data_IF_238148976871
#
_entry.id   IF_238148976871
#
_cell.length_a   1.000
_cell.length_b   1.000
_cell.length_c   1.000
_cell.angle_alpha   90.00
_cell.angle_beta   90.00
_cell.angle_gamma   90.00
#
_symmetry.space_group_name_H-M   'P 1'
#
loop_
_entity.id
_entity.type
_entity.pdbx_description
1 polymer ?
#
# COMPACT_ATOMS: atom_id res chain seq x y z
N UNK A 1 3.22 16.53 -1.05
CA UNK A 1 3.20 15.30 -1.96
C UNK A 1 1.82 15.17 -2.78
N UNK A 2 2.00 14.21 -3.88
CA UNK A 2 1.04 14.24 -4.86
C UNK A 2 0.63 13.00 -4.34
N UNK A 3 -1.59 13.09 -4.02
CA UNK A 3 -2.45 12.04 -3.68
C UNK A 3 -2.99 11.90 -4.58
N UNK A 4 -2.68 10.38 -4.71
CA UNK A 4 -4.08 9.72 -6.18
C UNK A 4 -5.02 9.39 -5.39
N UNK A 5 -6.50 10.28 -5.98
CA UNK A 5 -7.58 10.74 -5.70
C UNK A 5 -8.90 10.21 -6.43
N UNK A 6 -9.00 8.77 -6.52
CA UNK A 6 -9.91 8.02 -7.09
C UNK A 6 -11.42 8.48 -6.71
N UNK A 7 -11.51 8.78 -5.37
CA UNK A 7 -12.98 9.33 -4.18
C UNK A 7 -13.11 7.89 -3.78
N UNK A 8 -12.69 6.60 -3.80
CA UNK A 8 -13.03 5.53 -2.88
C UNK A 8 -12.22 5.53 -1.76
N UNK A 9 -13.12 4.62 -0.69
CA UNK A 9 -12.66 4.88 0.33
C UNK A 9 -11.18 4.43 0.78
N UNK A 10 -10.20 4.04 0.33
CA UNK A 10 -9.13 3.69 0.34
C UNK A 10 -8.15 5.25 -0.06
N UNK A 11 -8.68 5.69 -1.08
CA UNK A 11 -7.92 6.95 -1.67
C UNK A 11 -8.32 8.11 -0.77
N UNK A 12 -9.89 8.25 -0.08
CA UNK A 12 -10.12 9.11 0.63
C UNK A 12 -9.54 9.70 2.13
N UNK A 13 -9.07 7.75 2.85
CA UNK A 13 -8.81 7.84 4.28
C UNK A 13 -7.06 8.04 3.76
N UNK A 14 -6.71 8.19 2.59
CA UNK A 14 -5.37 8.42 2.10
C UNK A 14 -4.64 9.72 2.35
N UNK A 15 -6.21 10.40 1.84
CA UNK A 15 -5.91 12.47 1.72
C UNK A 15 -5.77 12.60 3.22
N UNK A 16 -7.25 12.14 3.59
CA UNK A 16 -7.32 12.33 5.15
C UNK A 16 -6.28 12.30 6.04
N UNK A 17 -5.73 10.84 6.13
CA UNK A 17 -4.42 10.81 6.89
C UNK A 17 -3.43 11.78 6.90
N UNK A 18 -2.87 12.12 5.60
CA UNK A 18 -1.94 12.80 5.06
C UNK A 18 -1.71 14.31 5.26
N UNK A 19 -3.41 15.10 5.15
CA UNK A 19 -3.12 16.25 5.69
C UNK A 19 -3.53 16.25 7.03
N UNK A 20 -3.91 14.86 7.72
CA UNK A 20 -3.97 15.51 8.91
C UNK A 20 -2.42 15.13 9.78
N UNK A 21 -1.26 14.51 9.28
CA UNK A 21 -0.22 14.37 9.77
C UNK A 21 0.47 15.63 9.34
N UNK A 22 0.06 16.49 8.78
CA UNK A 22 0.81 17.87 8.48
C UNK A 22 1.41 17.65 7.33
N UNK A 23 1.56 16.81 5.81
CA UNK A 23 1.73 16.85 5.08
C UNK A 23 1.20 17.78 3.95
N UNK A 24 1.84 18.37 3.77
CA UNK A 24 1.35 19.37 2.11
C UNK A 24 0.99 18.33 1.04
N UNK A 25 -0.11 18.03 0.56
CA UNK A 25 -0.87 17.76 -0.36
C UNK A 25 -1.22 18.16 -1.72
N UNK A 26 -1.34 17.61 -2.56
CA UNK A 26 -2.28 18.21 -3.83
C UNK A 26 -2.69 16.77 -4.46
N UNK A 27 -4.42 17.08 -4.61
CA UNK A 27 -5.03 15.59 -4.80
C UNK A 27 -4.24 15.72 -6.54
N UNK A 28 -4.96 14.38 -7.16
CA UNK A 28 -4.32 14.33 -8.64
C UNK A 28 -5.98 13.02 -8.25
N UNK A 29 -6.76 13.39 -9.70
CA UNK A 29 -7.91 12.79 -10.02
C UNK A 29 -8.03 12.46 -11.48
N UNK A 30 -7.89 10.91 -11.71
CA UNK A 30 -8.13 10.60 -12.97
C UNK A 30 -9.40 10.33 -13.43
N UNK A 31 -10.19 10.71 -14.65
CA UNK A 31 -11.19 10.87 -14.86
C UNK A 31 -10.92 9.71 -16.38
N UNK A 32 -10.87 8.77 -16.50
CA UNK A 32 -11.00 7.64 -18.15
C UNK A 32 -11.95 7.19 -18.50
N UNK A 33 -13.21 7.77 -18.14
CA UNK A 33 -14.27 8.02 -18.58
C UNK A 33 -14.48 6.66 -19.14
N UNK A 34 -14.38 5.76 -18.48
CA UNK A 34 -14.60 4.57 -18.72
C UNK A 34 -15.98 3.51 -18.51
N UNK A 35 -16.55 4.49 -17.36
CA UNK A 35 -18.09 4.17 -16.58
C UNK A 35 -18.71 4.87 -16.71
N UNK A 36 -18.94 6.22 -18.11
CA UNK A 36 -19.96 6.96 -18.27
C UNK A 36 -19.83 8.10 -17.27
N UNK A 37 -21.19 8.36 -17.02
CA UNK A 37 -22.17 9.03 -16.07
C UNK A 37 -21.87 8.79 -14.00
N UNK A 38 -20.76 7.59 -14.16
CA UNK A 38 -20.61 7.01 -12.94
C UNK A 38 -18.93 7.77 -12.74
N UNK A 39 -18.26 8.34 -13.87
CA UNK A 39 -16.58 8.67 -13.72
C UNK A 39 -17.33 10.53 -13.06
N UNK A 40 -18.18 10.79 -13.97
CA UNK A 40 -18.67 12.38 -13.65
C UNK A 40 -18.50 12.61 -12.56
N UNK A 41 -19.75 11.67 -11.58
CA UNK A 41 -20.33 11.86 -10.81
C UNK A 41 -18.95 11.25 -9.47
N UNK A 42 -17.92 10.92 -9.90
CA UNK A 42 -17.02 10.58 -8.99
C UNK A 42 -16.12 11.59 -9.17
N UNK A 43 -15.55 12.70 -10.39
CA UNK A 43 -14.75 13.43 -10.49
C UNK A 43 -15.78 14.74 -9.84
N UNK A 44 -16.90 14.85 -9.36
CA UNK A 44 -17.81 15.71 -8.98
C UNK A 44 -17.51 15.32 -7.19
N UNK A 45 -17.74 14.38 -6.42
CA UNK A 45 -17.04 13.89 -5.36
C UNK A 45 -15.63 14.52 -4.87
N UNK A 46 -15.08 14.12 -6.02
CA UNK A 46 -13.57 14.31 -5.79
C UNK A 46 -13.28 16.13 -5.14
N UNK A 47 -13.95 16.63 -6.03
CA UNK A 47 -14.10 18.35 -6.21
C UNK A 47 -14.33 18.43 -5.29
N UNK A 48 -16.00 18.46 -4.66
CA UNK A 48 -16.34 18.99 -3.48
C UNK A 48 -15.44 18.28 -2.21
N UNK A 49 -15.30 16.98 -2.43
CA UNK A 49 -14.24 16.64 -1.39
C UNK A 49 -12.69 17.66 -0.86
N UNK A 50 -11.95 17.82 -2.07
CA UNK A 50 -10.97 18.75 -1.76
C UNK A 50 -10.98 20.13 -1.30
N UNK A 51 -12.45 20.33 -2.01
CA UNK A 51 -12.89 22.09 -1.73
C UNK A 51 -13.46 22.24 0.23
N UNK A 52 -14.10 20.82 0.53
CA UNK A 52 -13.77 20.71 1.97
C UNK A 52 -12.62 20.94 2.70
N UNK A 53 -11.48 20.08 2.52
CA UNK A 53 -10.31 20.02 3.20
C UNK A 53 -9.46 20.93 2.50
N UNK A 54 -10.03 21.65 1.91
CA UNK A 54 -8.94 22.80 1.28
C UNK A 54 -7.70 22.47 0.94
N UNK A 55 -7.99 21.44 0.00
CA UNK A 55 -6.78 20.83 -0.40
C UNK A 55 -6.66 21.30 -1.95
N UNK A 56 -5.60 21.71 -2.70
CA UNK A 56 -5.75 21.59 -4.26
C UNK A 56 -5.57 20.46 -4.72
N UNK A 57 -6.54 20.58 -5.86
CA UNK A 57 -7.03 19.34 -6.57
C UNK A 57 -6.47 19.75 -8.52
N UNK A 58 -5.99 18.66 -8.88
CA UNK A 58 -5.54 17.99 -10.01
C UNK A 58 -6.64 17.50 -10.65
N UNK A 59 -6.74 17.72 -12.12
CA UNK A 59 -7.45 16.43 -12.95
C UNK A 59 -7.56 16.16 -14.04
N UNK A 60 -7.14 15.39 -14.64
CA UNK A 60 -7.01 15.23 -16.09
C UNK A 60 -8.23 13.95 -16.57
N UNK A 61 -8.65 14.08 -17.83
CA UNK A 61 -9.50 13.19 -18.48
C UNK A 61 -8.86 12.52 -19.67
N UNK A 62 -8.80 11.17 -19.82
CA UNK A 62 -8.26 10.34 -20.66
C UNK A 62 -9.20 10.20 -21.76
N UNK A 63 -8.67 9.87 -23.08
CA UNK A 63 -9.63 9.22 -24.18
C UNK A 63 -8.51 7.34 -23.60
N UNK A 64 -9.25 7.04 -22.88
CA UNK A 64 -8.18 5.48 -22.58
C UNK A 64 -8.45 4.79 -23.71
N UNK A 65 -9.84 4.82 -24.19
CA UNK A 65 -10.17 3.88 -25.46
C UNK A 65 -8.66 3.68 -26.94
N UNK A 66 -9.26 5.16 -26.95
CA UNK A 66 -7.86 5.04 -28.57
C UNK A 66 -6.71 5.01 -28.02
N UNK A 67 -6.05 5.06 -26.75
CA UNK A 67 -4.54 4.92 -26.33
C UNK A 67 -5.02 3.51 -26.66
N UNK A 68 -5.70 2.98 -25.73
CA UNK A 68 -5.31 1.40 -25.40
C UNK A 68 -5.41 1.03 -27.05
N UNK A 69 -6.38 1.33 -28.23
CA UNK A 69 -6.28 0.64 -29.54
C UNK A 69 -4.67 1.20 -29.87
N UNK A 70 -4.36 2.18 -30.11
CA UNK A 70 -2.90 2.48 -30.33
C UNK A 70 -2.37 2.17 -29.92
N UNK A 71 -2.09 1.58 -29.15
CA UNK A 71 -1.01 0.90 -28.50
C UNK A 71 -1.36 -0.34 -28.53
N UNK A 72 -2.08 -1.04 -28.58
CA UNK A 72 -2.67 -2.89 -28.73
C UNK A 72 -2.24 -3.29 -27.03
N UNK A 73 -3.17 -2.51 -25.67
CA UNK A 73 -2.83 -3.03 -24.89
C UNK A 73 -4.35 -3.02 -24.34
N UNK A 74 -4.31 -3.90 -22.93
CA UNK A 74 -5.63 -3.39 -22.67
C UNK A 74 -6.09 -2.45 -22.33
N UNK A 75 -7.13 -1.90 -21.92
CA UNK A 75 -7.84 -1.32 -20.99
C UNK A 75 -7.35 -1.11 -19.66
N UNK A 76 -6.97 -1.88 -18.92
CA UNK A 76 -6.24 -2.17 -17.43
C UNK A 76 -4.80 -1.20 -18.07
N UNK A 77 -3.82 -2.03 -18.44
CA UNK A 77 -2.98 -1.24 -19.64
C UNK A 77 -2.58 0.18 -19.72
N UNK A 78 -3.43 0.87 -20.31
CA UNK A 78 -3.90 1.56 -20.92
C UNK A 78 -4.06 2.79 -19.85
N UNK A 79 -5.28 2.76 -18.59
CA UNK A 79 -5.53 3.21 -17.60
C UNK A 79 -4.62 3.09 -16.51
N UNK A 80 -3.04 2.20 -16.67
CA UNK A 80 -2.44 2.23 -15.76
C UNK A 80 -1.34 3.08 -16.57
N UNK A 81 -0.90 2.86 -17.54
CA UNK A 81 0.07 3.71 -18.14
C UNK A 81 0.03 5.36 -18.11
N UNK A 82 -1.40 5.69 -18.73
CA UNK A 82 -2.04 7.00 -18.59
C UNK A 82 -1.46 7.85 -17.60
N UNK A 83 -1.68 6.87 -16.12
CA UNK A 83 -2.14 7.54 -14.75
C UNK A 83 -0.98 7.95 -14.26
N UNK A 84 0.42 6.93 -14.60
CA UNK A 84 1.51 6.84 -14.17
C UNK A 84 2.12 7.95 -14.60
N UNK A 85 2.07 8.00 -15.84
CA UNK A 85 2.87 8.90 -16.65
C UNK A 85 2.58 10.39 -16.58
N UNK A 86 1.27 10.48 -15.97
CA UNK A 86 0.67 11.81 -15.94
C UNK A 86 0.70 12.16 -13.98
N UNK A 87 0.96 11.16 -13.35
CA UNK A 87 1.41 11.16 -12.02
C UNK A 87 2.56 12.06 -11.91
N UNK A 88 3.74 10.99 -13.18
CA UNK A 88 4.95 11.82 -13.02
C UNK A 88 5.04 13.68 -13.27
N UNK A 89 4.37 13.68 -14.23
CA UNK A 89 4.29 14.96 -14.87
C UNK A 89 3.77 15.96 -13.89
N UNK A 90 2.34 15.80 -13.49
CA UNK A 90 1.99 16.56 -12.15
C UNK A 90 2.40 16.54 -11.14
N UNK A 91 3.60 15.62 -10.37
CA UNK A 91 4.31 15.80 -9.12
C UNK A 91 5.57 16.90 -9.66
N UNK A 92 5.84 16.25 -10.69
CA UNK A 92 7.51 17.09 -11.03
C UNK A 92 6.78 18.75 -11.32
N UNK A 93 5.74 19.41 -11.90
CA UNK A 93 5.41 20.46 -11.90
C UNK A 93 4.76 21.02 -10.92
N UNK A 94 4.58 20.44 -9.75
CA UNK A 94 4.22 21.28 -8.37
C UNK A 94 5.70 20.69 -7.33
N UNK A 95 6.92 20.36 -7.66
CA UNK A 95 7.97 19.94 -7.11
C UNK A 95 7.55 18.78 -5.70
N UNK A 96 6.53 17.93 -6.22
CA UNK A 96 6.63 16.85 -5.09
C UNK A 96 7.46 16.15 -5.05
N UNK A 97 7.91 15.47 -3.51
CA UNK A 97 8.67 14.62 -3.52
C UNK A 97 8.17 13.65 -3.82
N UNK A 98 6.85 12.79 -3.88
CA UNK A 98 6.55 11.70 -4.30
C UNK A 98 5.19 11.17 -4.35
N UNK A 99 4.52 10.54 -4.83
CA UNK A 99 3.25 10.04 -5.57
C UNK A 99 2.92 9.37 -4.26
N UNK A 100 1.26 9.45 -3.41
CA UNK A 100 1.13 8.83 -2.41
C UNK A 100 -0.20 7.82 -3.64
N UNK A 101 -0.09 6.61 -3.48
CA UNK A 101 -1.26 5.63 -3.83
C UNK A 101 -1.83 5.00 -2.62
N UNK A 102 -3.12 4.37 -2.57
CA UNK A 102 -3.90 3.87 -1.46
C UNK A 102 -3.91 2.44 -1.69
N UNK A 103 -3.01 1.80 -1.92
CA UNK A 103 -2.88 0.49 -1.63
C UNK A 103 -2.53 0.10 -0.13
N UNK A 104 -3.18 -0.98 0.42
CA UNK A 104 -3.61 -1.60 1.36
C UNK A 104 -3.22 -3.07 1.76
N UNK A 105 -3.13 -3.99 2.90
CA UNK A 105 -3.04 -5.21 3.15
C UNK A 105 -3.87 -6.01 2.43
N UNK A 106 -4.66 -5.76 1.88
CA UNK A 106 -5.86 -7.10 1.22
C UNK A 106 -5.41 -6.86 -0.24
N UNK A 107 -4.49 -5.45 -1.02
CA UNK A 107 -4.05 -5.50 -2.18
C UNK A 107 -2.91 -6.17 -2.06
N UNK A 108 -2.50 -5.89 -1.43
CA UNK A 108 -0.80 -7.05 -1.17
C UNK A 108 -1.34 -8.28 -1.36
N UNK A 109 -2.26 -9.23 -0.43
CA UNK A 109 -2.57 -10.36 -0.40
C UNK A 109 -3.31 -11.25 -1.73
N UNK A 110 -4.23 -9.97 -2.41
CA UNK A 110 -4.24 -10.45 -4.01
C UNK A 110 -3.02 -10.23 -4.98
N UNK A 111 -2.09 -9.24 -4.46
CA UNK A 111 -0.97 -9.60 -5.67
C UNK A 111 -0.03 -10.84 -5.03
N UNK A 112 0.01 -11.21 -4.59
CA UNK A 112 0.45 -12.76 -3.64
C UNK A 112 -0.20 -13.76 -4.78
N UNK A 113 -1.43 -13.64 -4.22
CA UNK A 113 -1.81 -14.75 -4.87
C UNK A 113 -2.25 -14.48 -6.37
N UNK A 114 -1.98 -13.66 -7.17
CA UNK A 114 -1.96 -13.70 -8.09
C UNK A 114 -0.70 -13.96 -8.82
N UNK A 115 0.02 -13.22 -8.39
CA UNK A 115 1.68 -14.35 -8.07
C UNK A 115 1.68 -15.49 -8.53
N UNK A 116 1.40 -16.06 -7.06
CA UNK A 116 1.35 -17.48 -7.10
C UNK A 116 0.55 -18.05 -7.82
N UNK A 117 -0.52 -17.75 -8.34
CA UNK A 117 -1.35 -18.25 -9.40
C UNK A 117 -0.55 -18.27 -11.35
N UNK A 118 0.28 -17.38 -11.18
CA UNK A 118 1.14 -17.04 -12.50
C UNK A 118 2.61 -18.16 -12.57
N UNK A 119 3.16 -18.52 -11.40
CA UNK A 119 4.15 -19.34 -10.95
C UNK A 119 5.05 -18.04 -10.65
N UNK A 120 5.98 -17.99 -9.73
CA UNK A 120 6.60 -17.06 -9.49
C UNK A 120 7.59 -17.47 -8.23
N UNK A 121 8.74 -16.92 -8.30
CA UNK A 121 9.86 -16.88 -7.08
C UNK A 121 9.74 -15.76 -6.33
N UNK A 122 10.82 -15.48 -5.34
CA UNK A 122 10.94 -14.70 -4.30
C UNK A 122 10.33 -13.48 -4.32
N UNK A 123 11.08 -12.74 -5.22
CA UNK A 123 10.72 -11.57 -5.72
C UNK A 123 9.25 -11.04 -5.97
N UNK A 124 8.82 -12.15 -6.88
CA UNK A 124 6.88 -11.76 -6.94
C UNK A 124 5.91 -12.38 -5.27
N UNK A 125 6.80 -13.27 -4.78
CA UNK A 125 6.24 -13.63 -2.79
C UNK A 125 6.25 -12.00 -2.35
N UNK A 126 7.52 -11.44 -2.54
CA UNK A 126 7.64 -10.04 -1.99
C UNK A 126 6.52 -8.99 -2.06
N UNK A 127 5.61 -8.96 -2.96
CA UNK A 127 4.49 -8.15 -3.60
C UNK A 127 4.47 -6.88 -3.67
N UNK A 128 4.18 -6.08 -2.94
CA UNK A 128 3.99 -4.51 -3.46
C UNK A 128 5.24 -4.05 -2.65
N UNK A 129 6.14 -3.57 -2.68
CA UNK A 129 7.14 -2.75 -1.61
C UNK A 129 6.41 -1.04 -1.19
N UNK A 130 6.65 -0.74 0.08
CA UNK A 130 6.11 0.70 0.99
C UNK A 130 6.71 1.66 -0.30
N UNK A 131 8.02 1.57 -0.64
CA UNK A 131 8.21 2.99 -1.84
C UNK A 131 8.68 2.18 -2.78
N UNK A 132 8.24 2.46 -3.80
CA UNK A 132 9.29 2.21 -5.16
C UNK A 132 9.15 3.01 -6.02
N UNK A 133 10.02 2.71 -7.59
CA UNK A 133 9.77 3.64 -8.79
C UNK A 133 8.69 3.85 -9.49
N UNK A 134 8.52 5.00 -10.07
CA UNK A 134 7.12 5.07 -10.88
C UNK A 134 7.56 4.13 -12.39
N UNK A 135 6.65 3.38 -12.61
CA UNK A 135 6.76 2.50 -13.59
C UNK A 135 6.96 2.45 -15.08
N UNK A 136 6.14 4.18 -15.03
CA UNK A 136 6.68 5.39 -16.31
C UNK A 136 7.67 5.81 -16.05
N UNK A 137 8.52 6.23 -15.03
CA UNK A 137 9.61 7.04 -14.89
C UNK A 137 10.32 6.26 -14.08
N UNK A 138 11.55 5.48 -14.20
CA UNK A 138 12.22 4.79 -13.47
C UNK A 138 12.89 5.59 -12.80
N UNK A 139 13.59 6.86 -12.87
CA UNK A 139 14.56 7.89 -12.06
C UNK A 139 13.39 9.06 -11.96
N UNK A 140 12.56 8.71 -11.79
CA UNK A 140 11.14 9.88 -11.59
C UNK A 140 11.09 10.28 -10.04
N UNK A 141 9.73 10.27 -9.67
CA UNK A 141 9.49 10.32 -8.68
C UNK A 141 9.01 9.13 -7.96
N UNK A 142 8.98 8.85 -6.62
CA UNK A 142 9.06 7.66 -6.27
C UNK A 142 7.37 7.47 -5.98
N UNK A 143 6.82 6.32 -5.92
CA UNK A 143 5.56 6.02 -5.14
C UNK A 143 5.56 5.43 -3.91
N UNK A 144 5.15 6.03 -3.15
CA UNK A 144 4.63 5.60 -1.64
C UNK A 144 2.97 5.13 -1.21
N UNK A 145 3.19 4.09 -0.53
CA UNK A 145 2.42 3.85 -0.27
C UNK A 145 1.98 3.29 1.20
N UNK A 146 1.47 4.37 1.94
CA UNK A 146 1.69 4.56 3.44
C UNK A 146 0.36 3.73 4.18
N UNK A 147 -1.07 3.57 3.34
CA UNK A 147 -1.86 2.45 3.86
C UNK A 147 -1.56 0.92 3.82
N UNK A 148 -0.06 0.93 3.22
CA UNK A 148 0.49 -0.11 3.39
C UNK A 148 0.10 -2.01 4.40
N UNK A 149 0.12 -0.91 5.74
CA UNK A 149 0.20 -1.31 7.03
C UNK A 149 -1.05 -1.78 7.60
N UNK A 150 -2.25 -1.48 7.32
CA UNK A 150 -3.51 -1.67 7.67
C UNK A 150 -4.27 -2.14 6.56
N UNK A 151 -5.52 -2.95 7.30
CA UNK A 151 -6.53 -3.87 6.49
C UNK A 151 -7.74 -2.45 5.76
N UNK A 152 -8.43 -3.45 4.54
CA UNK A 152 -9.46 -2.78 3.91
C UNK A 152 -10.49 -2.17 5.04
N UNK A 153 -11.04 -2.55 5.91
CA UNK A 153 -12.09 -3.18 6.96
C UNK A 153 -11.45 -1.64 8.05
N UNK A 154 -10.03 -1.62 8.48
CA UNK A 154 -9.77 -0.77 8.94
C UNK A 154 -9.81 0.94 8.43
N UNK A 155 -10.11 0.91 7.37
CA UNK A 155 -9.79 1.77 6.31
C UNK A 155 -11.00 2.58 6.47
N UNK A 156 -12.44 1.66 6.03
CA UNK A 156 -14.00 2.01 6.37
C UNK A 156 -14.34 2.31 7.40
N UNK A 157 -13.69 1.23 8.62
CA UNK A 157 -13.73 2.06 9.94
C UNK A 157 -13.47 3.65 10.51
N UNK A 158 -12.64 3.80 9.76
CA UNK A 158 -12.06 5.24 10.38
C UNK A 158 -12.66 5.70 9.61
N UNK A 159 -12.83 5.86 8.03
CA UNK A 159 -13.57 7.05 8.25
C UNK A 159 -15.21 6.92 8.43
N UNK A 160 -15.44 5.86 8.11
CA UNK A 160 -17.00 6.31 9.16
C UNK A 160 -17.53 6.15 10.36
N UNK A 161 -16.50 5.48 11.41
CA UNK A 161 -16.79 6.07 12.61
C UNK A 161 -15.61 6.89 13.50
N UNK A 162 -14.45 7.45 12.83
CA UNK A 162 -13.84 7.91 13.29
C UNK A 162 -13.75 9.48 12.95
N UNK A 163 -14.28 9.59 11.36
CA UNK A 163 -14.28 10.69 10.69
C UNK A 163 -15.44 11.25 9.82
N UNK A 164 -16.53 10.59 9.94
CA UNK A 164 -17.62 11.05 9.40
C UNK A 164 -17.43 11.26 7.68
N UNK A 165 -16.75 10.75 6.96
CA UNK A 165 -16.26 11.15 5.41
C UNK A 165 -16.82 9.94 4.81
N UNK A 166 -17.73 10.59 3.73
CA UNK A 166 -18.43 9.66 2.97
C UNK A 166 -17.42 9.48 1.90
N UNK A 167 -17.74 8.64 1.06
CA UNK A 167 -16.91 7.93 -0.34
C UNK A 167 -17.92 7.15 -1.12
N UNK A 168 -16.99 7.36 -2.62
CA UNK A 168 -18.30 6.80 -3.88
C UNK A 168 -17.53 5.39 -3.82
N UNK A 169 -18.54 4.44 -4.17
CA UNK A 169 -18.29 3.05 -4.26
C UNK A 169 -18.65 2.59 -5.55
N UNK A 170 -17.18 1.85 -6.30
CA UNK A 170 -17.59 1.41 -7.68
C UNK A 170 -18.12 0.41 -7.98
N UNK A 171 -19.38 0.55 -8.88
CA UNK A 171 -20.29 -0.48 -9.22
C UNK A 171 -19.85 -1.86 -10.13
N UNK A 172 -18.67 -1.76 -10.47
CA UNK A 172 -17.28 -2.77 -11.50
C UNK A 172 -17.13 -3.72 -10.78
N UNK A 173 -16.99 -3.39 -9.25
CA UNK A 173 -15.96 -4.23 -8.43
C UNK A 173 -17.21 -5.67 -8.18
N UNK A 174 -17.77 -5.85 -8.65
CA UNK A 174 -18.63 -7.30 -8.90
C UNK A 174 -18.35 -8.45 -10.35
N UNK A 175 -17.84 -7.72 -11.40
CA UNK A 175 -17.22 -8.35 -12.53
C UNK A 175 -15.85 -9.40 -12.63
N UNK A 176 -16.37 -10.60 -11.98
CA UNK A 176 -15.99 -11.90 -11.27
C UNK A 176 -14.77 -12.32 -12.95
N UNK A 177 -15.33 -11.75 -14.31
CA UNK A 177 -14.40 -12.28 -15.23
C UNK A 177 -13.20 -12.17 -15.41
N UNK A 178 -12.88 -10.83 -14.87
CA UNK A 178 -10.85 -10.11 -14.56
C UNK A 178 -10.65 -11.62 -13.95
N UNK A 179 -9.02 -12.14 -14.20
CA UNK A 179 -8.34 -13.10 -12.65
C UNK A 179 -8.70 -12.54 -11.76
N UNK A 180 -8.21 -11.11 -11.84
CA UNK A 180 -7.93 -10.15 -10.27
C UNK A 180 -9.60 -9.98 -9.21
N UNK A 181 -10.40 -10.20 -10.10
CA UNK A 181 -11.81 -9.81 -9.27
C UNK A 181 -12.13 -11.13 -8.80
N UNK A 182 -11.88 -12.49 -9.78
CA UNK A 182 -11.64 -13.70 -8.95
C UNK A 182 -10.97 -14.18 -7.59
N UNK A 183 -9.50 -13.01 -7.68
CA UNK A 183 -9.07 -13.52 -6.38
C UNK A 183 -9.74 -12.51 -5.42
N UNK A 184 -9.95 -11.11 -5.59
CA UNK A 184 -10.89 -10.33 -4.69
C UNK A 184 -12.29 -11.06 -4.03
N UNK A 185 -13.25 -11.98 -4.94
CA UNK A 185 -14.01 -12.93 -4.82
C UNK A 185 -13.53 -13.85 -3.25
N UNK A 186 -12.55 -14.46 -3.67
CA UNK A 186 -11.93 -15.64 -2.98
C UNK A 186 -11.25 -15.30 -2.02
N UNK A 187 -10.90 -13.97 -1.69
CA UNK A 187 -10.47 -13.17 -0.64
C UNK A 187 -10.99 -13.10 0.25
N UNK A 188 -12.51 -12.54 0.26
CA UNK A 188 -13.53 -12.83 0.78
C UNK A 188 -13.88 -13.61 1.78
N UNK A 189 -13.01 -14.48 1.69
CA UNK A 189 -13.42 -15.66 2.94
C UNK A 189 -12.55 -16.30 3.67
N UNK A 190 -11.06 -15.00 3.04
CA UNK A 190 -9.84 -14.48 4.34
C UNK A 190 -10.75 -14.38 5.78
N UNK A 191 -9.90 -14.37 6.46
CA UNK A 191 -10.04 -13.50 7.99
C UNK A 191 -9.24 -11.96 8.02
N UNK A 192 -9.30 -11.74 8.43
CA UNK A 192 -8.27 -10.07 8.79
C UNK A 192 -7.21 -10.84 9.34
N UNK A 193 -7.05 -11.49 10.25
CA UNK A 193 -5.92 -12.43 10.31
C UNK A 193 -4.67 -12.78 9.48
N UNK A 194 -5.48 -13.85 8.90
CA UNK A 194 -4.92 -14.20 7.62
C UNK A 194 -4.36 -13.40 6.44
N UNK A 195 -5.24 -11.92 6.31
CA UNK A 195 -4.60 -10.97 5.32
C UNK A 195 -3.46 -10.56 5.82
N UNK A 196 -3.25 -10.07 7.11
CA UNK A 196 -2.18 -9.60 8.07
C UNK A 196 -1.00 -10.31 7.63
N UNK A 197 -1.32 -11.69 8.01
CA UNK A 197 -0.31 -13.03 7.97
C UNK A 197 0.16 -12.83 6.65
N UNK A 198 -0.26 -12.70 5.41
CA UNK A 198 0.26 -12.67 4.20
C UNK A 198 0.86 -11.16 3.90
N UNK A 199 0.44 -10.27 4.27
CA UNK A 199 1.56 -8.80 4.56
C UNK A 199 2.38 -9.14 4.82
N UNK A 200 2.92 -9.75 6.25
CA UNK A 200 4.18 -9.74 6.71
C UNK A 200 4.83 -11.00 6.25
N UNK A 201 4.62 -12.22 5.26
CA UNK A 201 4.91 -12.95 4.93
C UNK A 201 5.79 -12.24 3.55
N UNK A 202 4.73 -11.38 2.80
CA UNK A 202 5.33 -10.49 2.33
C UNK A 202 6.86 -9.17 2.41
N UNK A 203 6.61 -8.72 3.68
CA UNK A 203 7.74 -8.21 4.14
C UNK A 203 8.42 -9.10 4.32
N UNK A 204 9.07 -10.31 5.02
CA UNK A 204 10.04 -11.58 5.61
C UNK A 204 10.47 -11.83 3.62
N UNK A 205 9.52 -11.96 2.11
CA UNK A 205 10.24 -12.35 1.65
C UNK A 205 10.96 -10.50 0.71
N UNK A 206 10.58 -9.70 0.74
CA UNK A 206 11.51 -8.82 0.60
C UNK A 206 12.92 -8.30 1.16
N UNK A 207 12.33 -8.30 2.64
CA UNK A 207 13.89 -8.77 3.09
C UNK A 207 14.75 -9.19 2.95
N UNK A 208 14.39 -10.90 2.77
CA UNK A 208 15.55 -11.93 2.01
C UNK A 208 15.48 -11.47 0.33
N UNK A 209 15.15 -10.46 -0.35
CA UNK A 209 15.31 -10.00 -1.76
C UNK A 209 16.74 -9.40 -1.59
N UNK A 210 16.33 -8.36 -0.57
CA UNK A 210 17.33 -7.00 -0.42
C UNK A 210 18.43 -7.92 0.34
N UNK A 211 18.61 -8.72 1.10
CA UNK A 211 19.88 -9.49 1.80
C UNK A 211 20.55 -10.06 0.39
N UNK A 212 20.00 -10.53 -0.62
CA UNK A 212 20.56 -11.56 -1.39
C UNK A 212 20.91 -10.52 -2.90
N UNK A 213 20.31 -9.13 -2.39
CA UNK A 213 20.53 -8.17 -3.26
C UNK A 213 21.96 -7.32 -2.61
N UNK A 214 22.09 -7.51 -1.33
CA UNK A 214 23.76 -6.94 -0.66
C UNK A 214 23.22 -5.47 -0.12
N UNK A 215 21.31 -5.15 0.05
CA UNK A 215 21.25 -4.13 0.42
C UNK A 215 20.99 -4.17 1.81
N UNK A 216 21.26 -3.28 2.69
CA UNK A 216 20.84 -3.14 4.06
C UNK A 216 19.65 -1.91 4.28
N UNK A 217 18.42 -2.82 3.94
CA UNK A 217 17.22 -1.98 4.13
C UNK A 217 16.24 -2.39 5.44
N UNK A 218 15.55 -2.17 5.84
CA UNK A 218 14.21 -2.01 7.31
C UNK A 218 14.47 -3.96 7.31
N UNK A 219 13.45 -4.08 5.99
CA UNK A 219 12.89 -5.68 5.57
C UNK A 219 13.72 -6.03 6.05
N UNK A 220 15.62 -6.31 5.32
CA UNK A 220 16.57 -7.15 5.43
C UNK A 220 16.57 -7.21 6.64
N UNK A 221 17.06 -6.19 7.73
CA UNK A 221 17.48 -6.10 9.54
C UNK A 221 16.22 -6.77 9.95
N UNK A 222 14.82 -6.68 9.60
CA UNK A 222 13.87 -7.25 10.23
C UNK A 222 13.80 -8.97 10.34
N UNK A 223 13.96 -9.39 9.11
CA UNK A 223 14.14 -10.68 8.22
C UNK A 223 15.88 -11.59 9.05
N UNK A 224 16.97 -10.82 9.22
CA UNK A 224 17.51 -11.66 9.80
C UNK A 224 17.34 -11.62 11.57
N UNK A 225 16.96 -10.62 11.70
CA UNK A 225 16.61 -10.65 13.37
C UNK A 225 15.68 -12.15 13.41
N UNK A 226 14.27 -12.16 12.60
CA UNK A 226 13.18 -13.10 12.47
C UNK A 226 14.39 -14.57 12.59
N UNK A 227 14.64 -14.56 11.52
CA UNK A 227 16.12 -16.12 11.19
C UNK A 227 16.32 -16.46 12.94
N UNK A 228 17.16 -15.51 13.52
CA UNK A 228 17.83 -15.57 14.56
C UNK A 228 16.39 -15.81 15.76
N UNK A 229 15.47 -14.98 15.72
CA UNK A 229 14.59 -15.16 17.22
C UNK A 229 12.90 -16.08 16.94
N UNK A 230 13.14 -17.06 15.10
CA UNK A 230 11.96 -17.65 15.42
C UNK A 230 12.00 -18.62 16.06
N UNK A 231 12.66 -19.61 16.86
CA UNK A 231 12.83 -20.84 17.48
C UNK A 231 12.42 -20.87 18.78
N UNK A 232 12.22 -19.15 19.23
CA UNK A 232 11.66 -18.74 20.46
C UNK A 232 10.31 -18.41 20.53
N UNK A 233 9.74 -17.96 19.24
CA UNK A 233 8.14 -18.23 19.13
C UNK A 233 7.66 -16.53 19.40
N UNK A 234 8.86 -15.78 19.19
CA UNK A 234 8.07 -14.08 18.76
C UNK A 234 7.54 -13.94 17.87
N UNK A 235 6.04 -13.06 18.50
CA UNK A 235 5.47 -12.90 16.99
C UNK A 235 6.07 -10.87 16.56
N UNK A 236 6.47 -10.57 17.22
CA UNK A 236 6.06 -8.90 17.23
C UNK A 236 7.52 -8.78 16.72
N UNK A 237 8.77 -9.33 15.55
CA UNK A 237 9.72 -9.11 15.50
C UNK A 237 10.08 -7.79 14.84
N UNK A 238 9.63 -7.22 14.09
CA UNK A 238 9.33 -5.66 13.46
C UNK A 238 9.52 -4.74 14.88
N UNK A 239 8.36 -4.76 15.87
CA UNK A 239 8.64 -4.31 17.49
C UNK A 239 9.80 -4.52 17.85
N UNK A 240 10.19 -5.44 18.20
CA UNK A 240 11.66 -6.03 18.78
C UNK A 240 12.46 -5.37 17.98
N UNK A 241 12.40 -5.05 16.26
CA UNK A 241 13.76 -4.40 15.65
C UNK A 241 13.67 -2.93 15.98
N UNK A 242 12.38 -2.30 15.87
CA UNK A 242 12.21 -1.18 15.99
C UNK A 242 13.02 -0.36 17.41
N UNK A 243 12.28 -1.45 18.29
CA UNK A 243 13.10 -1.20 20.11
C UNK A 243 14.66 -1.38 19.98
N UNK A 244 15.34 -2.16 19.48
CA UNK A 244 16.22 -2.30 18.94
C UNK A 244 17.26 -0.89 18.08
N UNK A 245 16.62 -0.63 17.44
CA UNK A 245 17.04 1.07 16.44
C UNK A 245 17.26 2.07 17.23
N UNK A 246 15.99 2.14 18.14
CA UNK A 246 16.07 3.36 19.12
C UNK A 246 16.29 3.07 20.31
N UNK A 247 16.98 2.36 20.44
CA UNK A 247 18.01 2.07 21.51
C UNK A 247 17.26 1.77 22.84
N UNK A 248 15.92 1.33 23.11
CA UNK A 248 14.94 1.33 24.10
C UNK A 248 15.46 0.27 25.49
N UNK A 249 15.91 0.53 25.96
CA UNK A 249 16.82 -0.29 27.06
C UNK A 249 15.46 -0.38 28.26
N UNK A 250 15.57 -2.03 28.70
CA UNK A 250 14.71 -2.13 29.50
C UNK A 250 13.43 -2.25 28.93
N UNK A 251 12.84 -2.41 27.74
CA UNK A 251 11.45 -3.23 26.99
C UNK A 251 11.73 -4.29 26.62
N UNK A 252 10.50 -5.22 27.17
CA UNK A 252 10.32 -6.43 27.39
C UNK A 252 9.20 -7.00 26.20
N UNK A 253 10.19 -7.86 25.75
CA UNK A 253 8.75 -9.13 24.90
C UNK A 253 9.02 -9.97 24.84
N UNK A 254 7.74 -10.89 24.86
CA UNK A 254 7.39 -12.16 25.67
C UNK A 254 6.38 -12.96 24.68
N UNK A 255 7.56 -14.62 24.60
CA UNK A 255 6.47 -15.12 23.88
C UNK A 255 6.06 -16.22 24.87
N UNK A 256 5.59 -17.78 24.06
CA UNK A 256 4.76 -18.45 25.00
C UNK A 256 6.19 -19.50 25.77
N UNK A 257 7.36 -19.20 25.22
CA UNK A 257 8.25 -20.07 26.14
C UNK A 257 9.67 -19.45 26.32
N UNK A 258 9.49 -17.61 26.05
CA UNK A 258 11.00 -16.79 26.12
C UNK A 258 10.17 -15.22 26.57
N UNK A 259 11.41 -15.00 26.91
CA UNK A 259 11.60 -13.48 27.19
C UNK A 259 12.23 -12.74 26.66
N UNK A 260 12.12 -11.94 25.74
CA UNK A 260 13.58 -11.01 25.26
C UNK A 260 13.61 -9.55 25.86
N UNK A 261 14.59 -8.77 26.53
CA UNK A 261 15.11 -7.81 27.03
C UNK A 261 16.07 -7.24 26.24
N UNK A 262 15.96 -5.80 25.72
CA UNK A 262 16.84 -4.96 25.37
C UNK A 262 17.64 -4.12 26.84
N UNK A 263 18.73 -4.57 26.73
CA UNK A 263 20.00 -4.57 27.57
C UNK A 263 20.98 -3.89 27.10
N UNK A 264 21.32 -2.25 27.12
CA UNK A 264 22.72 -2.08 26.36
C UNK A 264 22.82 -2.45 24.87
N UNK A 265 21.49 -1.97 23.94
CA UNK A 265 21.28 -2.01 22.84
C UNK A 265 21.93 -3.44 22.18
N UNK A 266 21.55 -4.75 23.07
CA UNK A 266 21.45 -5.93 22.41
C UNK A 266 20.15 -7.00 23.60
N UNK A 267 20.04 -7.66 22.74
CA UNK A 267 18.59 -8.32 22.80
C UNK A 267 19.03 -9.68 23.74
N UNK A 268 18.69 -9.51 25.29
CA UNK A 268 18.87 -10.62 25.83
C UNK A 268 17.56 -11.70 26.39
N UNK A 269 17.73 -12.86 25.48
CA UNK A 269 16.81 -13.89 25.81
C UNK A 269 16.84 -15.06 26.66
N UNK A 270 15.58 -15.15 27.64
CA UNK A 270 15.37 -16.01 28.63
C UNK A 270 14.25 -16.88 28.48
N UNK A 271 14.41 -17.89 29.17
CA UNK A 271 13.28 -18.73 28.98
C UNK A 271 12.42 -18.08 30.07
N UNK A 272 10.87 -18.48 29.59
CA UNK A 272 9.63 -18.00 30.68
C UNK A 272 9.51 -18.89 31.86
N UNK A 273 9.73 -19.26 32.72
CA UNK A 273 9.71 -20.03 34.11
C UNK A 273 7.86 -20.37 34.05
#
# INVERSE_FOLDING_TARGET
MLVALSGGADSVSLLDVLVRAGYSCIAAHCNFHLRGAESDRDEHFVRELCLQMNVPLEVVQFDTLAYARTHNISMEMAARELRYAWFEETARAYGCQAVAVAHHQNDQAETILLNLKRGTGLRGLAGMRPKSTNPMAPNGVPVVRPLLCTTRDYIEHYLRDKRGLEWVTDSTNSDTSITRNAIREQLKNYSKTEIEHMAQTAEYMQGYADILDGKETREAGITKLYEELRMYGFAEIDKIYDALQRGEGGKVFTSKTHQATIKKGKLCITTVS
#
